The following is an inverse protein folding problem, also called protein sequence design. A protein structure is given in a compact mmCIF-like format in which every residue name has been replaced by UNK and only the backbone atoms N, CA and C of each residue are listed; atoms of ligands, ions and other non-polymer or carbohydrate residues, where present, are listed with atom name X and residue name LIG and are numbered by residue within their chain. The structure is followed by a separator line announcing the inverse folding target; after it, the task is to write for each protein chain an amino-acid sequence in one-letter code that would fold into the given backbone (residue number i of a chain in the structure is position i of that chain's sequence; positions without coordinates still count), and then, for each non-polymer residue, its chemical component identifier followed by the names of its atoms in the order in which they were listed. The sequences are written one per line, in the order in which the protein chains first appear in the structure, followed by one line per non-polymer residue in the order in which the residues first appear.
data_IF_229640337589
#
_entry.id   IF_229640337589
#
_cell.length_a   1.000
_cell.length_b   1.000
_cell.length_c   1.000
_cell.angle_alpha   90.00
_cell.angle_beta   90.00
_cell.angle_gamma   90.00
#
_symmetry.space_group_name_H-M   'P 1'
#
loop_
_entity.id
_entity.type
_entity.pdbx_description
1 polymer ?
#
# COMPACT_ATOMS: atom_id res chain seq x y z
N UNK A 1 33.40 6.83 12.09
CA UNK A 1 33.83 6.22 10.89
C UNK A 1 33.25 7.46 9.91
N UNK A 2 34.40 8.43 9.60
CA UNK A 2 33.67 9.37 8.37
C UNK A 2 32.56 8.92 6.93
N UNK A 3 31.27 8.88 6.91
CA UNK A 3 30.69 8.43 5.58
C UNK A 3 30.89 9.05 4.89
N UNK A 4 31.26 8.53 3.80
CA UNK A 4 31.88 9.36 2.18
C UNK A 4 31.08 9.62 2.22
N UNK A 5 31.15 11.21 1.50
CA UNK A 5 29.79 11.85 0.65
C UNK A 5 29.36 11.31 -0.21
N UNK A 6 28.18 11.66 -1.49
CA UNK A 6 28.24 11.31 -2.62
C UNK A 6 28.97 12.09 -3.45
N UNK A 7 28.39 11.89 -4.62
CA UNK A 7 29.36 12.54 -5.88
C UNK A 7 28.41 14.14 -5.70
N UNK A 8 26.86 13.84 -5.87
CA UNK A 8 25.71 14.67 -5.50
C UNK A 8 25.93 16.04 -4.63
N UNK A 9 26.16 14.88 -3.29
CA UNK A 9 26.58 16.54 -2.20
C UNK A 9 27.73 17.36 -2.47
N UNK A 10 28.70 16.71 -2.87
CA UNK A 10 29.86 17.74 -3.23
C UNK A 10 29.21 18.74 -4.57
N UNK A 11 28.59 18.12 -5.39
CA UNK A 11 28.12 19.60 -6.71
C UNK A 11 27.09 20.18 -6.34
N UNK A 12 26.14 19.86 -5.27
CA UNK A 12 25.68 20.46 -4.46
C UNK A 12 26.66 21.80 -3.73
N UNK A 13 27.42 21.53 -2.96
CA UNK A 13 28.19 22.31 -2.62
C UNK A 13 29.24 23.36 -3.28
N UNK A 14 29.72 22.64 -4.30
CA UNK A 14 29.93 23.95 -5.47
C UNK A 14 29.13 24.81 -5.96
N UNK A 15 28.13 24.59 -6.20
CA UNK A 15 26.91 25.01 -6.66
C UNK A 15 25.89 25.96 -5.91
N UNK A 16 26.68 25.69 -4.29
CA UNK A 16 25.59 26.49 -3.41
C UNK A 16 24.12 25.91 -3.39
N UNK A 17 24.15 25.29 -3.45
CA UNK A 17 22.11 24.19 -3.37
C UNK A 17 22.08 23.43 -2.60
N UNK A 18 22.77 23.68 -1.43
CA UNK A 18 23.07 22.50 -0.41
C UNK A 18 21.85 22.87 0.66
N UNK A 19 20.99 23.77 0.54
CA UNK A 19 19.53 23.86 1.19
C UNK A 19 18.47 23.35 0.17
N UNK A 20 17.16 22.85 0.57
CA UNK A 20 16.29 22.09 0.24
C UNK A 20 15.27 23.16 -0.56
N UNK A 21 15.48 24.40 -0.18
CA UNK A 21 15.00 25.77 -0.91
C UNK A 21 15.72 26.16 -1.53
N UNK A 22 17.25 25.96 -2.16
CA UNK A 22 17.58 26.77 -2.98
C UNK A 22 17.41 25.54 -4.13
N UNK A 23 17.47 24.35 -3.90
CA UNK A 23 17.15 22.94 -4.60
C UNK A 23 15.87 23.00 -5.51
N UNK A 24 15.11 23.25 -4.67
CA UNK A 24 13.98 23.58 -5.01
C UNK A 24 13.60 24.41 -6.26
N UNK A 25 14.22 25.50 -6.15
CA UNK A 25 14.01 26.50 -7.16
C UNK A 25 14.50 26.38 -8.18
N UNK A 26 16.09 25.55 -8.07
CA UNK A 26 17.20 25.14 -9.29
C UNK A 26 16.30 24.35 -10.23
N UNK A 27 15.62 23.35 -9.01
CA UNK A 27 15.49 22.02 -9.88
C UNK A 27 13.41 22.82 -10.69
N UNK A 28 13.10 23.71 -10.42
CA UNK A 28 11.29 23.97 -11.34
C UNK A 28 12.33 25.26 -12.36
N UNK A 29 13.41 25.41 -11.93
CA UNK A 29 14.09 27.03 -13.13
C UNK A 29 14.48 25.38 -13.67
N UNK A 30 14.79 24.35 -13.91
CA UNK A 30 15.36 23.40 -15.41
C UNK A 30 14.39 22.44 -15.53
N UNK A 31 13.36 21.90 -15.14
CA UNK A 31 11.72 21.35 -15.33
C UNK A 31 11.12 22.43 -15.99
N UNK A 32 11.69 23.87 -15.61
CA UNK A 32 10.82 24.64 -17.17
C UNK A 32 11.69 24.53 -18.47
N UNK A 33 12.74 24.03 -18.45
CA UNK A 33 12.89 24.10 -19.74
C UNK A 33 13.17 22.57 -20.51
N UNK A 34 12.83 21.96 -19.58
CA UNK A 34 12.99 20.40 -19.65
C UNK A 34 12.23 19.79 -20.05
N UNK A 35 10.61 19.75 -19.49
CA UNK A 35 8.93 19.77 -19.39
C UNK A 35 8.77 20.23 -18.07
N UNK A 36 7.79 21.50 -19.14
CA UNK A 36 6.90 21.71 -17.81
C UNK A 36 5.84 21.73 -17.05
N UNK A 37 5.73 20.37 -17.10
CA UNK A 37 5.06 19.58 -16.44
C UNK A 37 5.35 18.98 -15.30
N UNK A 38 6.76 19.34 -14.90
CA UNK A 38 7.59 18.50 -14.17
C UNK A 38 7.73 19.72 -12.89
N UNK A 39 6.98 21.10 -13.34
CA UNK A 39 7.46 21.59 -12.30
C UNK A 39 6.43 21.81 -10.46
N UNK A 40 7.14 22.05 -9.51
CA UNK A 40 7.21 21.73 -8.01
C UNK A 40 6.57 20.00 -8.22
N UNK A 41 7.73 19.20 -8.96
CA UNK A 41 7.74 18.04 -9.05
C UNK A 41 9.10 17.29 -8.67
N UNK A 42 9.95 18.76 -7.65
CA UNK A 42 11.10 18.91 -6.65
C UNK A 42 10.60 17.26 -5.65
N UNK A 43 12.24 16.59 -5.51
CA UNK A 43 12.10 15.76 -4.15
C UNK A 43 12.05 16.66 -2.59
N UNK A 44 11.21 15.80 -1.86
CA UNK A 44 10.06 16.14 -0.20
C UNK A 44 11.96 16.14 0.09
N UNK A 45 11.79 17.36 0.88
CA UNK A 45 13.10 17.84 1.78
C UNK A 45 13.21 16.20 2.51
N UNK A 46 12.81 15.31 3.15
CA UNK A 46 13.06 13.74 3.34
C UNK A 46 14.14 13.36 2.26
N UNK A 47 13.50 13.04 1.15
CA UNK A 47 14.08 11.95 -0.16
C UNK A 47 15.84 13.49 -0.36
N UNK A 48 15.44 14.64 -0.42
CA UNK A 48 16.43 15.69 -0.63
C UNK A 48 18.22 15.04 0.11
N UNK A 49 17.45 15.17 1.80
CA UNK A 49 18.30 14.69 2.41
C UNK A 49 18.82 13.05 3.02
N UNK A 50 18.11 12.31 2.01
CA UNK A 50 18.24 10.90 1.40
C UNK A 50 19.40 10.66 0.33
N UNK A 51 18.80 11.51 -0.60
CA UNK A 51 19.81 11.84 -1.81
C UNK A 51 21.33 12.32 -1.03
N UNK A 52 21.27 12.76 -0.06
CA UNK A 52 22.81 13.62 0.51
C UNK A 52 23.68 12.58 1.29
N UNK A 53 22.89 11.36 1.56
CA UNK A 53 23.55 10.87 2.86
C UNK A 53 23.80 9.36 2.25
N UNK A 54 23.33 9.03 0.97
CA UNK A 54 24.41 8.39 0.18
C UNK A 54 23.12 6.59 0.47
N UNK A 55 21.86 6.59 1.18
CA UNK A 55 21.11 5.71 1.57
C UNK A 55 19.93 5.43 0.22
N UNK A 56 20.47 5.90 -0.75
CA UNK A 56 19.52 5.50 -1.59
C UNK A 56 19.82 4.07 -2.41
N UNK A 57 18.35 3.25 -2.31
CA UNK A 57 19.12 1.79 -3.01
C UNK A 57 18.33 1.99 -4.19
N UNK A 58 19.22 2.06 -5.25
CA UNK A 58 18.83 2.44 -6.89
C UNK A 58 19.02 3.55 -6.74
N UNK A 59 18.60 3.91 -8.65
CA UNK A 59 18.33 5.34 -8.89
C UNK A 59 17.09 5.79 -8.70
N UNK A 60 16.60 7.46 -8.74
CA UNK A 60 15.62 8.24 -8.77
C UNK A 60 14.50 8.08 -9.58
N UNK A 61 13.21 8.16 -9.95
CA UNK A 61 12.44 8.08 -10.15
C UNK A 61 12.75 8.92 -11.87
N UNK A 62 12.52 8.36 -13.34
CA UNK A 62 13.13 8.97 -14.50
C UNK A 62 13.19 10.06 -14.83
N UNK A 63 11.45 11.03 -14.19
CA UNK A 63 11.81 11.64 -14.04
C UNK A 63 13.08 13.14 -13.14
N UNK A 64 13.17 12.34 -11.96
CA UNK A 64 14.11 13.32 -11.28
C UNK A 64 15.61 12.88 -11.97
N UNK A 65 15.83 11.71 -12.77
CA UNK A 65 16.45 11.11 -13.45
C UNK A 65 17.23 12.91 -14.47
N UNK A 66 16.46 12.83 -15.34
CA UNK A 66 16.05 13.86 -16.43
C UNK A 66 16.78 14.98 -16.27
N UNK A 67 15.75 15.18 -14.97
CA UNK A 67 16.20 16.84 -14.44
C UNK A 67 17.60 17.44 -13.50
N UNK A 68 18.04 15.84 -12.66
CA UNK A 68 19.05 15.65 -12.45
C UNK A 68 20.22 16.15 -13.33
N UNK A 69 20.05 15.18 -14.68
CA UNK A 69 21.20 15.17 -15.53
C UNK A 69 21.24 16.85 -16.73
N UNK A 70 20.32 17.15 -16.15
CA UNK A 70 19.99 18.86 -16.77
C UNK A 70 20.24 19.29 -15.66
N UNK A 71 20.47 19.63 -14.39
CA UNK A 71 20.82 20.49 -13.87
C UNK A 71 22.19 20.35 -14.06
N UNK A 72 23.47 18.98 -13.90
CA UNK A 72 24.08 18.63 -13.82
C UNK A 72 25.27 18.43 -15.03
N UNK A 73 25.20 19.08 -16.16
CA UNK A 73 25.49 18.70 -17.29
C UNK A 73 26.86 17.88 -17.28
N UNK A 74 27.15 17.14 -18.24
CA UNK A 74 27.89 16.51 -18.11
C UNK A 74 28.21 14.76 -17.35
N UNK A 75 27.31 14.49 -15.85
CA UNK A 75 27.11 14.07 -14.96
C UNK A 75 26.19 12.98 -15.36
N UNK A 76 26.64 11.67 -15.65
CA UNK A 76 25.01 10.60 -15.36
C UNK A 76 24.70 10.32 -14.17
N UNK A 77 23.47 9.99 -14.24
CA UNK A 77 22.43 9.84 -12.92
C UNK A 77 22.76 8.90 -11.68
N UNK A 78 23.10 7.75 -12.44
CA UNK A 78 23.61 6.61 -11.42
C UNK A 78 25.47 7.12 -11.36
N UNK A 79 26.45 7.75 -11.99
CA UNK A 79 27.59 8.94 -11.33
C UNK A 79 27.16 9.75 -10.29
N UNK A 80 26.17 10.76 -10.06
CA UNK A 80 25.92 11.22 -9.16
C UNK A 80 25.58 10.84 -7.59
N UNK A 81 25.10 9.57 -7.47
CA UNK A 81 24.89 8.58 -6.24
C UNK A 81 26.35 8.04 -6.16
N UNK A 82 27.21 7.91 -6.65
CA UNK A 82 28.47 7.35 -6.48
C UNK A 82 28.41 7.70 -5.20
N UNK A 83 29.71 6.93 -4.22
CA UNK A 83 30.54 7.31 -3.47
C UNK A 83 31.78 7.96 -3.81
N UNK A 84 32.13 9.32 -2.97
CA UNK A 84 33.59 9.65 -3.93
C UNK A 84 34.22 9.49 -2.84
N UNK A 85 35.29 8.96 -3.39
CA UNK A 85 36.89 9.12 -2.47
C UNK A 85 37.93 9.97 -2.42
N UNK A 86 37.29 11.16 -2.68
CA UNK A 86 38.67 12.55 -2.71
C UNK A 86 38.14 13.58 -2.29
N UNK A 87 39.50 14.30 -1.50
CA UNK A 87 38.99 15.78 -1.01
C UNK A 87 38.74 16.72 -2.04
N UNK A 88 37.86 17.90 -1.27
CA UNK A 88 36.74 18.50 -2.24
C UNK A 88 37.36 19.42 -3.29
N UNK A 89 38.60 18.58 -3.89
CA UNK A 89 39.74 19.47 -4.55
C UNK A 89 39.83 18.29 -6.39
N UNK A 90 39.19 17.34 -6.15
CA UNK A 90 39.54 16.90 -7.69
C UNK A 90 37.60 16.16 -7.87
N UNK A 91 36.87 16.36 -8.94
CA UNK A 91 36.03 16.01 -9.65
C UNK A 91 36.47 14.87 -10.89
N UNK A 92 36.44 13.67 -10.93
CA UNK A 92 37.30 12.97 -12.31
C UNK A 92 36.14 12.77 -12.98
N UNK A 93 36.32 13.24 -14.41
CA UNK A 93 35.41 13.19 -15.85
C UNK A 93 34.78 11.82 -15.94
N UNK A 94 34.03 11.51 -16.28
CA UNK A 94 32.84 10.12 -16.27
C UNK A 94 32.97 9.38 -17.43
N UNK A 95 33.62 8.04 -17.42
CA UNK A 95 33.86 6.79 -18.63
C UNK A 95 32.67 6.11 -18.82
N UNK A 96 32.23 5.61 -19.64
CA UNK A 96 31.47 5.38 -20.86
C UNK A 96 31.33 3.54 -20.54
N UNK A 97 29.95 2.98 -20.56
CA UNK A 97 29.98 1.81 -19.96
C UNK A 97 29.05 0.93 -21.34
N UNK A 98 29.05 -0.06 -20.91
CA UNK A 98 28.44 -1.12 -22.75
C UNK A 98 27.21 -1.83 -21.81
N UNK A 99 26.23 -2.56 -23.08
CA UNK A 99 24.96 -3.11 -22.74
C UNK A 99 25.79 -4.99 -22.65
N UNK A 100 24.67 -5.29 -21.92
CA UNK A 100 24.51 -6.78 -22.51
C UNK A 100 22.88 -7.14 -21.74
N UNK A 101 22.00 -8.51 -22.48
CA UNK A 101 20.86 -7.96 -22.34
C UNK A 101 20.15 -10.25 -21.79
N UNK A 102 19.16 -10.03 -21.52
CA UNK A 102 18.82 -11.39 -21.06
C UNK A 102 17.93 -12.31 -21.57
N UNK A 103 17.90 -13.70 -21.37
CA UNK A 103 16.99 -14.81 -22.05
C UNK A 103 15.95 -15.50 -21.11
N UNK A 104 15.21 -15.96 -21.34
CA UNK A 104 13.99 -16.33 -21.05
C UNK A 104 13.64 -17.94 -21.13
N UNK A 105 13.55 -18.59 -20.02
CA UNK A 105 12.81 -19.97 -20.41
C UNK A 105 11.78 -20.28 -20.24
N UNK A 106 10.59 -21.74 -20.35
CA UNK A 106 8.95 -22.00 -21.14
C UNK A 106 8.40 -22.57 -19.95
N UNK A 107 7.27 -22.66 -19.61
CA UNK A 107 6.09 -22.97 -18.97
C UNK A 107 5.77 -24.22 -19.08
N UNK A 108 5.30 -24.63 -18.31
CA UNK A 108 4.44 -26.80 -18.69
C UNK A 108 2.92 -26.04 -18.18
N UNK A 109 2.03 -26.72 -17.80
CA UNK A 109 0.56 -27.28 -17.23
C UNK A 109 0.24 -28.17 -16.75
N UNK A 110 -0.59 -28.00 -15.61
CA UNK A 110 -0.73 -28.92 -14.65
C UNK A 110 -2.43 -29.42 -14.93
N UNK A 111 -2.88 -30.12 -14.92
CA UNK A 111 -4.75 -30.56 -14.51
C UNK A 111 -4.98 -30.73 -13.13
N UNK A 112 -6.28 -31.38 -13.28
CA UNK A 112 -7.12 -30.67 -12.20
C UNK A 112 -6.84 -31.81 -10.87
N UNK A 113 -6.44 -31.02 -9.79
CA UNK A 113 -6.13 -31.86 -8.52
C UNK A 113 -7.30 -32.47 -7.75
N UNK A 114 -7.17 -33.56 -6.86
CA UNK A 114 -8.13 -34.04 -5.78
C UNK A 114 -7.99 -33.03 -4.45
N UNK A 115 -8.99 -32.52 -3.94
CA UNK A 115 -9.52 -31.80 -2.56
C UNK A 115 -8.15 -32.13 -1.47
N UNK A 116 -7.84 -33.80 -1.14
CA UNK A 116 -7.04 -33.99 -0.57
C UNK A 116 -5.46 -33.72 -0.97
N UNK A 117 -5.08 -33.50 -2.10
CA UNK A 117 -3.55 -33.32 -2.62
C UNK A 117 -3.25 -32.00 -2.52
N UNK A 118 -5.09 -31.17 -2.88
CA UNK A 118 -4.23 -29.68 -2.58
C UNK A 118 -4.46 -29.17 -1.46
N UNK A 119 -4.48 -29.68 -0.61
CA UNK A 119 -4.57 -29.15 1.15
C UNK A 119 -2.92 -29.46 1.06
N UNK A 120 -2.63 -30.67 0.82
CA UNK A 120 -1.13 -31.07 1.11
C UNK A 120 -0.33 -30.49 0.61
N UNK A 121 -0.17 -29.54 -0.84
CA UNK A 121 0.48 -28.90 -1.58
C UNK A 121 0.41 -27.54 -1.07
N UNK A 122 -0.76 -27.25 -0.14
CA UNK A 122 -0.61 -26.09 0.80
C UNK A 122 -0.02 -25.74 2.31
N UNK A 123 0.50 -26.74 2.55
CA UNK A 123 1.02 -27.31 4.10
C UNK A 123 2.31 -26.94 3.80
N UNK A 124 3.25 -27.87 3.28
CA UNK A 124 4.62 -27.29 3.36
C UNK A 124 4.83 -25.94 3.03
N UNK A 125 3.81 -24.58 2.37
CA UNK A 125 4.11 -23.25 2.41
C UNK A 125 3.88 -22.71 3.61
N UNK A 126 3.00 -23.24 4.50
CA UNK A 126 2.89 -22.64 5.75
C UNK A 126 3.56 -23.00 6.64
N UNK A 127 3.75 -24.24 6.87
CA UNK A 127 5.18 -24.52 7.63
C UNK A 127 6.25 -24.53 7.80
N UNK A 128 6.97 -24.18 6.74
CA UNK A 128 7.97 -23.17 6.59
C UNK A 128 7.90 -21.31 6.81
N UNK A 129 6.45 -21.12 6.28
CA UNK A 129 6.17 -19.74 6.65
C UNK A 129 6.09 -19.67 7.85
N UNK A 130 5.67 -20.54 9.32
CA UNK A 130 6.13 -20.69 10.87
C UNK A 130 7.35 -20.54 11.31
N UNK A 131 8.13 -20.94 10.41
CA UNK A 131 9.71 -21.13 10.85
C UNK A 131 10.70 -19.98 10.65
N UNK A 132 10.31 -19.01 9.36
CA UNK A 132 11.11 -18.06 8.97
C UNK A 132 10.87 -17.20 9.63
N UNK A 133 12.07 -16.29 9.85
CA UNK A 133 11.91 -15.09 10.52
C UNK A 133 11.32 -14.22 10.15
N UNK A 134 10.47 -13.35 11.04
CA UNK A 134 9.97 -12.20 10.34
C UNK A 134 10.21 -11.06 10.02
N UNK A 135 11.48 -11.19 9.02
CA UNK A 135 12.19 -9.87 8.72
C UNK A 135 11.77 -9.87 7.12
N UNK A 136 10.95 -9.42 6.52
CA UNK A 136 10.85 -8.73 5.26
C UNK A 136 11.03 -9.72 3.98
N UNK A 137 10.87 -10.79 4.23
CA UNK A 137 11.25 -11.90 3.35
C UNK A 137 10.37 -12.35 2.28
N UNK A 138 8.70 -12.13 3.14
CA UNK A 138 7.43 -12.94 3.02
C UNK A 138 7.08 -11.65 2.42
N UNK A 139 6.33 -11.47 0.94
CA UNK A 139 5.77 -10.64 0.42
C UNK A 139 5.20 -11.26 -0.90
N UNK A 140 4.04 -10.38 -1.48
CA UNK A 140 3.60 -10.62 -2.49
C UNK A 140 4.41 -11.03 -3.80
N UNK A 141 4.51 -11.89 -4.41
CA UNK A 141 5.75 -12.34 -5.16
C UNK A 141 5.84 -11.74 -6.32
N UNK A 142 6.64 -11.06 -6.43
CA UNK A 142 7.09 -10.29 -7.86
C UNK A 142 6.26 -10.01 -9.38
N UNK A 143 5.26 -11.26 -9.28
CA UNK A 143 4.88 -11.73 -10.79
C UNK A 143 3.38 -11.13 -10.93
N UNK A 144 2.94 -11.02 -10.21
CA UNK A 144 1.03 -10.40 -10.59
C UNK A 144 0.48 -8.89 -10.76
N UNK A 145 1.94 -8.39 -11.64
CA UNK A 145 1.06 -7.05 -11.93
C UNK A 145 1.46 -7.67 -13.61
N UNK A 146 -0.05 -7.04 -14.07
CA UNK A 146 -0.50 -7.41 -15.12
C UNK A 146 -1.02 -8.60 -15.13
N UNK A 147 -2.87 -9.29 -15.23
CA UNK A 147 -3.61 -9.52 -16.23
C UNK A 147 -4.73 -9.31 -16.27
N UNK A 148 -5.89 -8.45 -16.97
CA UNK A 148 -6.79 -8.09 -16.32
C UNK A 148 -7.93 -8.93 -17.03
N UNK A 149 -8.57 -9.91 -16.25
CA UNK A 149 -9.31 -10.60 -16.06
C UNK A 149 -10.39 -10.66 -16.83
N UNK A 150 -10.67 -10.95 -18.42
CA UNK A 150 -11.96 -11.12 -19.34
C UNK A 150 -13.03 -12.06 -18.45
N UNK A 151 -14.02 -11.75 -18.31
CA UNK A 151 -15.34 -12.32 -17.60
C UNK A 151 -15.73 -13.74 -19.00
N UNK A 152 -16.53 -14.81 -18.27
CA UNK A 152 -16.82 -15.92 -19.14
C UNK A 152 -17.85 -16.48 -17.88
N UNK A 153 -18.29 -17.02 -18.64
CA UNK A 153 -19.79 -17.58 -17.36
C UNK A 153 -20.26 -19.01 -17.97
N UNK A 154 -21.41 -19.60 -16.95
CA UNK A 154 -20.81 -21.18 -16.72
C UNK A 154 -21.34 -22.02 -17.48
N UNK A 155 -20.92 -23.33 -17.18
CA UNK A 155 -21.30 -24.45 -16.83
C UNK A 155 -21.61 -25.46 -15.60
N UNK A 156 -22.95 -25.29 -15.47
CA UNK A 156 -23.17 -25.72 -14.52
C UNK A 156 -22.89 -27.92 -14.75
N UNK A 157 -22.11 -28.43 -13.51
CA UNK A 157 -22.14 -29.66 -13.01
C UNK A 157 -22.22 -30.26 -11.86
N UNK A 158 -23.03 -30.77 -11.17
CA UNK A 158 -22.49 -31.23 -9.45
C UNK A 158 -22.41 -32.83 -9.76
N UNK A 159 -21.78 -33.20 -8.80
CA UNK A 159 -22.05 -34.76 -7.93
C UNK A 159 -21.97 -34.39 -6.64
N UNK A 160 -22.98 -35.18 -6.00
CA UNK A 160 -23.38 -35.23 -4.37
C UNK A 160 -22.37 -36.36 -3.86
N UNK A 161 -22.17 -36.31 -2.68
CA UNK A 161 -21.73 -37.83 -1.74
C UNK A 161 -20.49 -37.88 -2.08
N UNK A 162 -19.83 -37.21 0.02
CA UNK A 162 -18.71 -37.97 0.55
C UNK A 162 -19.11 -38.35 2.31
N UNK A 163 -19.47 -39.27 2.59
CA UNK A 163 -20.00 -39.64 4.07
C UNK A 163 -18.48 -39.59 5.15
N UNK A 164 -19.01 -39.13 6.06
CA UNK A 164 -18.38 -38.87 7.06
C UNK A 164 -18.82 -40.57 8.32
N UNK A 165 -17.90 -40.72 9.46
CA UNK A 165 -16.88 -40.13 9.79
C UNK A 165 -15.62 -40.80 10.49
N UNK A 166 -14.83 -40.15 10.59
CA UNK A 166 -13.50 -41.08 11.66
C UNK A 166 -12.81 -39.30 12.39
N UNK A 167 -12.92 -39.66 13.71
CA UNK A 167 -11.72 -38.96 14.39
C UNK A 167 -11.72 -37.28 14.96
N UNK A 168 -12.08 -36.47 15.80
CA UNK A 168 -11.79 -35.83 16.26
C UNK A 168 -9.93 -35.69 16.72
N UNK A 169 -8.97 -35.85 15.79
CA UNK A 169 -7.96 -35.52 16.39
C UNK A 169 -7.79 -33.75 15.80
N UNK A 170 -7.10 -33.25 17.20
CA UNK A 170 -6.76 -32.29 17.63
C UNK A 170 -5.85 -31.66 16.20
N UNK A 171 -6.63 -31.21 15.04
CA UNK A 171 -5.88 -30.46 14.07
C UNK A 171 -5.07 -29.26 13.95
N UNK A 172 -3.77 -29.47 13.90
CA UNK A 172 -2.94 -28.60 14.27
C UNK A 172 -3.31 -27.23 13.62
N UNK A 173 -2.74 -25.95 13.87
CA UNK A 173 -3.12 -24.56 13.14
C UNK A 173 -2.83 -24.49 11.92
N UNK A 174 -1.53 -25.58 11.57
CA UNK A 174 -0.75 -25.24 10.25
C UNK A 174 -2.03 -25.94 9.11
N UNK A 175 -2.62 -27.39 9.46
CA UNK A 175 -3.72 -27.95 8.46
C UNK A 175 -5.13 -27.30 8.44
N UNK A 176 -5.41 -26.31 9.82
CA UNK A 176 -6.79 -25.94 9.65
C UNK A 176 -6.87 -24.76 8.97
N UNK A 177 -5.44 -23.86 8.75
CA UNK A 177 -4.96 -22.85 7.79
C UNK A 177 -5.12 -23.25 6.46
N UNK A 178 -4.51 -24.04 6.30
CA UNK A 178 -4.21 -25.12 4.96
C UNK A 178 -5.98 -25.71 4.18
N UNK A 179 -6.56 -25.89 5.38
CA UNK A 179 -8.08 -26.33 4.54
C UNK A 179 -8.54 -24.99 4.36
N UNK A 180 -8.51 -24.03 5.06
CA UNK A 180 -9.11 -23.01 5.07
C UNK A 180 -8.89 -21.83 3.97
N UNK A 181 -7.69 -22.11 3.68
CA UNK A 181 -7.10 -21.39 1.91
C UNK A 181 -7.74 -22.31 1.23
N UNK A 182 -7.64 -23.81 1.00
CA UNK A 182 -8.19 -24.13 0.26
C UNK A 182 -9.96 -23.97 -0.18
N UNK A 183 -10.56 -23.99 0.96
CA UNK A 183 -12.18 -23.13 1.16
C UNK A 183 -12.28 -21.54 0.57
N UNK A 184 -11.14 -21.11 0.89
CA UNK A 184 -11.23 -19.41 0.50
C UNK A 184 -11.01 -19.58 -0.69
N UNK A 185 -9.64 -20.47 -1.31
CA UNK A 185 -9.79 -20.30 -2.44
C UNK A 185 -10.88 -20.65 -3.74
N UNK A 186 -11.82 -21.59 -3.35
CA UNK A 186 -12.99 -21.96 -4.35
C UNK A 186 -14.22 -20.89 -3.88
N UNK A 187 -14.64 -20.03 -3.14
CA UNK A 187 -15.07 -18.95 -2.57
C UNK A 187 -14.67 -17.79 -3.36
N UNK A 188 -13.39 -17.03 -3.62
CA UNK A 188 -12.98 -16.16 -3.95
C UNK A 188 -12.43 -16.32 -5.05
N UNK A 189 -12.16 -17.44 -5.93
CA UNK A 189 -12.00 -18.10 -7.55
C UNK A 189 -10.24 -17.57 -7.68
N UNK A 190 -9.63 -17.86 -6.79
CA UNK A 190 -8.22 -17.63 -6.45
C UNK A 190 -7.77 -18.41 -6.92
N UNK A 191 -6.61 -17.77 -7.84
CA UNK A 191 -5.91 -19.14 -8.65
C UNK A 191 -4.97 -19.64 -7.63
N UNK A 192 -4.01 -21.06 -8.36
CA UNK A 192 -3.12 -21.26 -7.35
C UNK A 192 -1.44 -20.85 -7.21
N UNK A 193 -1.43 -20.01 -7.83
CA UNK A 193 -0.18 -18.62 -7.26
C UNK A 193 -0.87 -17.92 -6.60
N UNK A 194 -2.01 -17.36 -6.37
CA UNK A 194 -2.16 -16.37 -5.30
C UNK A 194 -2.66 -17.25 -4.07
N UNK A 195 -3.18 -18.33 -3.84
CA UNK A 195 -2.95 -19.41 -3.08
C UNK A 195 -1.98 -19.77 -2.25
N UNK A 196 -0.91 -19.67 -3.24
CA UNK A 196 0.62 -20.60 -2.56
C UNK A 196 1.24 -19.51 -2.13
N UNK A 197 0.81 -17.65 -2.55
CA UNK A 197 1.02 -16.55 -1.47
C UNK A 197 0.58 -16.42 -0.83
N UNK A 198 -0.59 -16.55 -0.13
CA UNK A 198 -1.15 -16.35 0.88
C UNK A 198 -0.46 -17.79 1.53
N UNK A 199 -0.19 -18.72 1.25
CA UNK A 199 0.05 -19.81 2.27
C UNK A 199 1.48 -19.22 3.49
N UNK A 200 2.29 -18.48 1.55
CA UNK A 200 3.73 -18.04 1.98
C UNK A 200 3.60 -16.70 3.47
N UNK A 201 2.36 -16.51 3.03
CA UNK A 201 2.36 -15.29 4.46
C UNK A 201 1.98 -15.67 6.12
N UNK A 202 2.00 -17.40 6.32
CA UNK A 202 1.97 -18.03 7.08
C UNK A 202 2.73 -17.41 8.00
N UNK A 203 1.61 -16.89 9.89
CA UNK A 203 2.53 -16.31 11.04
C UNK A 203 1.65 -14.71 10.36
N UNK A 204 1.14 -14.04 9.65
CA UNK A 204 0.43 -12.45 9.75
C UNK A 204 -1.04 -12.73 9.96
N UNK A 205 -1.47 -11.77 10.08
CA UNK A 205 -2.69 -11.74 9.52
C UNK A 205 -3.02 -10.67 8.67
N UNK A 206 -3.96 -11.16 7.53
CA UNK A 206 -3.72 -11.14 5.91
C UNK A 206 -5.26 -9.96 6.12
N UNK A 207 -4.93 -8.52 5.35
CA UNK A 207 -6.10 -8.32 5.25
C UNK A 207 -6.57 -8.12 3.78
N UNK A 208 -7.67 -9.12 3.45
CA UNK A 208 -8.32 -9.66 2.36
C UNK A 208 -8.85 -8.59 1.48
N UNK A 209 -9.78 -7.22 2.14
CA UNK A 209 -10.62 -6.75 1.31
C UNK A 209 -10.23 -5.38 2.67
N UNK A 210 -10.42 -3.87 2.45
CA UNK A 210 -10.16 -3.36 3.09
C UNK A 210 -10.95 -2.09 2.43
N UNK A 211 -12.30 -1.88 2.87
CA UNK A 211 -13.31 -0.40 2.20
C UNK A 211 -12.85 0.60 3.11
N UNK A 212 -12.09 1.83 2.92
CA UNK A 212 -12.15 3.23 3.33
C UNK A 212 -13.53 4.08 2.33
N UNK A 213 -14.53 4.56 3.41
CA UNK A 213 -15.54 5.05 3.08
C UNK A 213 -15.61 6.34 3.42
N UNK A 214 -14.98 7.44 2.79
CA UNK A 214 -15.23 8.93 3.58
C UNK A 214 -16.26 9.53 3.11
N UNK A 215 -17.51 10.36 4.11
CA UNK A 215 -18.74 10.72 3.43
C UNK A 215 -18.25 12.28 3.98
N UNK A 216 -18.33 12.98 3.25
CA UNK A 216 -17.73 14.60 3.47
C UNK A 216 -19.12 15.53 2.99
N UNK A 217 -19.58 16.66 4.15
CA UNK A 217 -20.98 16.96 4.29
C UNK A 217 -20.69 18.60 3.57
N UNK A 218 -21.55 19.10 3.30
CA UNK A 218 -21.34 20.45 2.69
C UNK A 218 -20.58 21.85 3.54
N UNK A 219 -20.45 21.79 5.00
CA UNK A 219 -19.82 21.80 5.64
C UNK A 219 -18.36 21.38 6.28
N UNK A 220 -18.21 20.58 5.47
CA UNK A 220 -16.78 19.73 5.23
C UNK A 220 -16.51 18.54 6.50
N UNK A 221 -17.58 18.49 6.86
CA UNK A 221 -17.51 17.59 8.05
C UNK A 221 -17.82 16.32 7.57
N UNK A 222 -16.96 14.85 8.24
CA UNK A 222 -16.74 13.95 7.15
C UNK A 222 -17.27 12.61 8.20
N UNK A 223 -18.05 11.55 8.03
CA UNK A 223 -17.71 10.52 8.55
C UNK A 223 -16.97 9.30 7.39
N UNK A 224 -15.89 8.59 8.53
CA UNK A 224 -14.95 8.09 7.84
C UNK A 224 -15.86 6.79 8.51
N UNK A 225 -15.69 5.29 7.56
CA UNK A 225 -15.98 4.31 7.99
C UNK A 225 -15.44 2.96 7.16
N UNK A 226 -14.83 2.38 8.13
CA UNK A 226 -13.88 1.02 7.62
C UNK A 226 -14.78 -0.18 7.87
N UNK A 227 -14.15 -1.08 6.61
CA UNK A 227 -14.04 -1.97 6.92
C UNK A 227 -13.07 -3.31 6.48
N UNK A 228 -12.67 -3.81 7.43
CA UNK A 228 -11.65 -5.20 7.30
C UNK A 228 -12.40 -6.35 7.25
N UNK A 229 -12.18 -7.16 6.31
CA UNK A 229 -12.47 -8.25 6.13
C UNK A 229 -10.72 -9.02 6.42
N UNK A 230 -10.72 -10.13 7.52
CA UNK A 230 -9.42 -10.72 7.98
C UNK A 230 -9.15 -12.02 7.86
N UNK A 231 -8.40 -12.40 7.60
CA UNK A 231 -7.64 -13.44 7.74
C UNK A 231 -6.66 -14.11 8.59
N UNK A 232 -6.94 -15.14 9.56
CA UNK A 232 -5.83 -14.77 9.95
C UNK A 232 -5.11 -16.47 10.05
N UNK A 233 -4.17 -16.05 9.06
CA UNK A 233 -2.58 -17.10 9.15
C UNK A 233 -2.00 -17.34 10.43
N UNK A 234 -2.04 -16.85 11.42
CA UNK A 234 -1.32 -16.88 12.66
C UNK A 234 -1.64 -18.01 14.03
N UNK A 235 -0.91 -18.81 14.20
CA UNK A 235 -1.01 -19.46 14.73
C UNK A 235 -1.84 -19.66 16.68
N UNK A 236 -2.47 -18.62 16.38
CA UNK A 236 -2.93 -18.07 17.73
C UNK A 236 -4.30 -17.17 17.30
N UNK A 237 -5.51 -17.60 17.97
CA UNK A 237 -7.01 -16.08 17.70
C UNK A 237 -6.40 -14.83 18.49
N UNK A 238 -6.99 -13.72 17.12
CA UNK A 238 -7.17 -12.65 17.08
C UNK A 238 -8.11 -12.04 18.18
N UNK A 239 -7.71 -10.93 19.02
CA UNK A 239 -8.80 -10.94 20.29
C UNK A 239 -9.02 -8.98 19.80
N UNK A 240 -7.80 -8.36 19.46
CA UNK A 240 -7.31 -6.90 19.32
C UNK A 240 -6.72 -6.56 18.00
N UNK A 241 -7.24 -5.69 17.19
CA UNK A 241 -6.49 -5.17 16.06
C UNK A 241 -7.00 -3.89 16.46
N UNK A 242 -5.69 -3.30 16.73
CA UNK A 242 -4.66 -2.05 16.73
C UNK A 242 -4.90 -0.89 15.45
N UNK A 243 -5.46 0.18 15.51
CA UNK A 243 -5.62 0.89 14.67
C UNK A 243 -5.26 2.73 15.33
N UNK A 244 -5.43 3.91 14.57
CA UNK A 244 -4.74 4.83 14.47
C UNK A 244 -5.49 5.49 13.89
N UNK A 245 -6.03 6.76 13.53
CA UNK A 245 -7.02 7.64 12.70
C UNK A 245 -6.38 9.24 12.86
N UNK A 246 -6.19 9.79 11.87
CA UNK A 246 -5.63 11.55 12.11
C UNK A 246 -6.48 12.27 11.60
N UNK A 247 -6.69 13.37 11.63
CA UNK A 247 -7.59 14.44 10.69
C UNK A 247 -6.83 15.66 11.35
N UNK A 248 -6.53 16.81 10.04
CA UNK A 248 -6.10 18.35 10.39
C UNK A 248 -6.93 19.06 11.43
N UNK A 249 -8.14 19.00 10.91
CA UNK A 249 -8.89 19.84 11.90
C UNK A 249 -10.36 18.80 12.43
N UNK A 250 -10.37 19.35 13.36
CA UNK A 250 -11.28 18.24 14.49
C UNK A 250 -12.77 19.47 15.48
N UNK A 251 -13.57 18.89 15.92
CA UNK A 251 -14.37 19.61 16.51
C UNK A 251 -13.90 19.37 18.03
N UNK A 252 -13.13 18.68 18.46
CA UNK A 252 -13.00 17.69 19.46
C UNK A 252 -12.37 16.31 19.44
N UNK A 253 -12.51 15.82 20.49
CA UNK A 253 -11.65 14.28 20.49
C UNK A 253 -12.71 13.85 19.00
N UNK A 254 -12.12 12.93 18.32
CA UNK A 254 -13.40 11.82 17.54
C UNK A 254 -13.91 10.98 18.19
N UNK A 255 -15.16 11.24 17.11
CA UNK A 255 -16.14 9.83 17.94
C UNK A 255 -15.63 8.24 17.33
N UNK A 256 -15.38 7.60 17.90
CA UNK A 256 -15.07 6.17 17.08
C UNK A 256 -15.98 5.23 17.71
N UNK A 257 -17.06 4.38 17.04
CA UNK A 257 -17.83 3.82 17.21
C UNK A 257 -17.99 2.04 16.23
N UNK A 258 -18.08 0.99 16.99
CA UNK A 258 -17.84 -0.34 15.88
C UNK A 258 -19.45 -0.21 15.33
N UNK A 259 -19.32 -0.46 13.88
CA UNK A 259 -20.38 -0.77 13.07
C UNK A 259 -21.00 -2.27 14.05
N UNK A 260 -22.08 -2.44 13.88
CA UNK A 260 -22.94 -3.31 14.43
C UNK A 260 -22.61 -4.59 13.61
N UNK A 261 -22.62 -5.74 13.56
CA UNK A 261 -22.17 -7.02 13.14
C UNK A 261 -22.88 -8.43 13.67
N UNK A 262 -23.51 -9.22 12.85
CA UNK A 262 -23.97 -10.22 13.30
C UNK A 262 -23.79 -11.62 13.85
N UNK A 263 -21.76 -11.31 12.91
CA UNK A 263 -21.50 -12.47 13.43
C UNK A 263 -20.33 -12.03 15.17
N UNK A 264 -20.09 -11.22 15.00
CA UNK A 264 -18.75 -11.03 15.68
C UNK A 264 -19.40 -9.49 16.39
N UNK A 265 -19.31 -9.40 18.23
CA UNK A 265 -19.27 -8.26 18.74
C UNK A 265 -17.75 -7.34 18.39
N UNK A 266 -18.03 -6.26 18.28
CA UNK A 266 -16.27 -5.29 18.22
C UNK A 266 -16.96 -4.35 19.65
N UNK A 267 -15.79 -4.30 20.16
CA UNK A 267 -15.64 -3.17 21.65
C UNK A 267 -14.43 -1.91 20.77
N UNK A 268 -14.33 -0.72 21.05
CA UNK A 268 -13.55 0.44 21.14
C UNK A 268 -12.55 0.65 21.99
N UNK A 269 -11.48 0.41 22.30
CA UNK A 269 -10.93 0.53 23.79
C UNK A 269 -9.86 1.76 23.31
N UNK A 270 -9.88 3.27 23.75
CA UNK A 270 -8.97 4.02 23.35
C UNK A 270 -7.83 3.73 24.26
N UNK A 271 -6.50 4.15 23.18
CA UNK A 271 -5.34 3.90 23.74
C UNK A 271 -4.11 5.21 24.00
N UNK A 272 -4.69 5.83 22.88
CA UNK A 272 -4.21 7.66 23.38
C UNK A 272 -4.89 8.46 22.19
N UNK A 273 -5.55 9.69 23.15
CA UNK A 273 -6.08 10.64 22.47
C UNK A 273 -5.16 11.89 22.27
N UNK A 274 -5.13 12.37 21.24
CA UNK A 274 -5.26 13.60 21.27
C UNK A 274 -6.15 14.66 20.52
N UNK A 275 -6.42 15.87 20.07
CA UNK A 275 -7.61 16.64 19.73
C UNK A 275 -7.74 15.87 18.31
N UNK A 276 -6.36 15.32 17.54
CA UNK A 276 -6.22 15.65 15.93
C UNK A 276 -6.00 14.01 15.40
N UNK A 277 -5.85 13.22 16.50
CA UNK A 277 -4.98 11.87 16.50
C UNK A 277 -5.65 11.36 17.58
N UNK A 278 -6.41 10.45 16.76
CA UNK A 278 -7.14 9.09 17.93
C UNK A 278 -6.13 7.69 17.59
N UNK A 279 -5.38 7.13 18.68
CA UNK A 279 -5.13 5.39 18.46
C UNK A 279 -5.52 4.38 19.36
N UNK A 280 -6.63 3.51 18.92
CA UNK A 280 -7.56 2.73 19.91
C UNK A 280 -7.21 1.32 19.01
N UNK A 281 -7.98 0.25 20.06
CA UNK A 281 -8.01 -1.19 19.57
C UNK A 281 -9.59 -1.67 19.63
N UNK A 282 -9.49 -2.25 18.39
CA UNK A 282 -11.03 -3.10 17.71
C UNK A 282 -10.57 -4.11 19.19
N UNK A 283 -12.07 -4.58 19.89
CA UNK A 283 -11.43 -6.14 20.88
C UNK A 283 -12.40 -6.70 20.14
N UNK A 284 -12.58 -7.98 20.25
CA UNK A 284 -13.62 -8.81 18.71
C UNK A 284 -13.65 -9.97 19.75
N UNK A 285 -15.10 -10.03 20.10
CA UNK A 285 -15.40 -11.24 20.59
C UNK A 285 -16.74 -11.92 19.62
N UNK A 286 -16.67 -13.56 19.33
CA UNK A 286 -15.76 -14.05 19.82
C UNK A 286 -14.26 -13.83 18.81
N UNK A 287 -12.87 -14.23 18.74
CA UNK A 287 -11.89 -14.40 18.64
C UNK A 287 -12.01 -15.01 17.81
N UNK A 288 -11.37 -14.33 16.68
CA UNK A 288 -10.77 -14.60 14.97
C UNK A 288 -9.73 -16.25 15.19
N UNK A 289 -10.25 -16.96 15.53
CA UNK A 289 -9.19 -18.18 15.07
C UNK A 289 -8.66 -18.19 13.84
N UNK A 290 -7.68 -19.45 14.08
CA UNK A 290 -6.65 -20.09 12.97
C UNK A 290 -6.98 -20.25 11.91
N UNK A 291 -6.81 -19.49 10.87
CA UNK A 291 -7.75 -20.09 9.63
C UNK A 291 -8.94 -19.47 9.22
N UNK A 292 -9.59 -18.71 10.22
CA UNK A 292 -10.62 -18.18 10.14
C UNK A 292 -10.40 -16.79 8.93
N UNK A 293 -11.83 -16.69 8.90
CA UNK A 293 -12.10 -14.82 7.89
C UNK A 293 -13.18 -14.41 8.52
N UNK A 294 -12.53 -13.04 9.04
CA UNK A 294 -13.62 -12.79 9.77
C UNK A 294 -13.73 -10.91 9.47
N UNK A 295 -15.01 -10.35 9.46
CA UNK A 295 -15.28 -8.78 9.14
C UNK A 295 -15.46 -7.82 10.72
N UNK A 296 -14.41 -6.85 10.76
CA UNK A 296 -14.56 -5.90 11.72
C UNK A 296 -14.47 -4.78 11.09
N UNK A 297 -15.56 -3.71 11.35
CA UNK A 297 -16.18 -2.57 10.99
C UNK A 297 -16.23 -1.69 12.03
N UNK A 298 -16.13 -0.43 11.78
CA UNK A 298 -16.56 1.12 12.26
C UNK A 298 -16.12 1.98 11.98
N UNK A 299 -16.54 2.55 12.43
CA UNK A 299 -16.70 4.53 11.95
C UNK A 299 -16.20 5.37 12.88
N UNK A 300 -15.79 6.75 12.24
CA UNK A 300 -15.21 7.80 12.93
C UNK A 300 -16.03 9.14 12.18
N UNK A 301 -16.19 10.00 13.14
CA UNK A 301 -16.80 11.12 13.35
C UNK A 301 -16.15 12.36 13.67
N UNK A 302 -16.19 13.53 13.06
CA UNK A 302 -16.02 14.59 14.49
C UNK A 302 -14.48 15.59 13.30
N UNK A 303 -14.12 14.69 12.38
CA UNK A 303 -13.08 15.54 11.37
C UNK A 303 -13.75 15.95 10.17
N UNK A 304 -12.81 17.12 9.97
CA UNK A 304 -13.34 17.97 9.24
C UNK A 304 -12.35 18.25 8.09
N UNK A 305 -12.65 18.42 6.78
CA UNK A 305 -11.68 19.13 5.88
C UNK A 305 -11.82 20.41 5.35
N UNK A 306 -11.22 21.28 5.55
CA UNK A 306 -11.21 22.97 4.89
C UNK A 306 -10.22 23.32 4.41
N UNK A 307 -9.26 23.44 4.07
CA UNK A 307 -8.48 23.84 3.33
C UNK A 307 -7.77 22.79 2.53
N UNK A 308 -7.28 21.71 2.65
CA UNK A 308 -6.09 21.01 2.35
C UNK A 308 -7.45 19.73 2.07
N UNK A 309 -7.65 18.88 1.13
CA UNK A 309 -8.70 17.66 0.58
C UNK A 309 -7.58 16.73 0.58
N UNK A 310 -6.90 15.90 1.48
CA UNK A 310 -6.40 14.50 1.31
C UNK A 310 -6.65 13.86 2.17
N UNK A 311 -6.63 12.44 1.79
CA UNK A 311 -6.03 11.23 3.09
C UNK A 311 -5.31 10.72 2.64
N UNK A 312 -4.54 10.13 3.95
CA UNK A 312 -3.97 9.28 4.18
C UNK A 312 -3.76 8.18 4.28
N UNK A 313 -3.76 6.53 3.61
CA UNK A 313 -4.10 5.85 4.17
C UNK A 313 -2.86 4.79 4.61
N UNK A 314 -2.97 4.57 5.54
CA UNK A 314 -1.17 3.82 5.90
C UNK A 314 -1.77 2.19 5.56
N UNK A 315 -1.02 1.15 5.29
CA UNK A 315 -1.43 -0.22 5.34
C UNK A 315 -0.58 -1.36 6.32
N UNK A 316 -0.77 -1.46 7.56
CA UNK A 316 -0.04 -1.97 8.67
C UNK A 316 0.21 -3.06 7.97
N UNK A 317 -0.47 -3.99 7.09
CA UNK A 317 -0.59 -5.66 7.01
C UNK A 317 -0.44 -5.97 6.13
N UNK A 318 -0.29 -7.20 5.22
CA UNK A 318 -0.22 -7.39 3.69
C UNK A 318 -1.79 -7.16 3.73
N UNK A 319 -2.32 -6.69 2.30
CA UNK A 319 -3.21 -6.02 1.83
C UNK A 319 -3.43 -6.80 0.66
N UNK A 320 -4.58 -7.68 0.52
CA UNK A 320 -4.99 -8.34 -1.21
C UNK A 320 -5.74 -7.35 -1.77
N UNK A 321 -6.97 -6.39 -1.05
CA UNK A 321 -7.76 -5.68 -2.01
C UNK A 321 -7.83 -4.45 -0.93
N UNK A 322 -7.51 -3.16 -1.39
CA UNK A 322 -7.94 -1.90 -0.82
C UNK A 322 -8.48 -1.18 -2.07
N UNK A 323 -10.25 -0.89 -1.28
CA UNK A 323 -10.98 0.71 -1.93
C UNK A 323 -10.87 1.70 -1.03
N UNK A 324 -10.44 2.66 -1.32
CA UNK A 324 -10.41 3.94 -1.03
C UNK A 324 -12.02 4.77 -1.47
N UNK A 325 -12.91 4.95 -1.03
CA UNK A 325 -14.35 5.88 -1.53
C UNK A 325 -13.94 6.87 -0.83
N UNK A 326 -14.68 7.92 -1.64
CA UNK A 326 -14.65 9.77 -1.30
C UNK A 326 -15.90 10.03 -2.00
N UNK A 327 -16.70 10.30 -0.86
CA UNK A 327 -18.00 11.33 -1.37
C UNK A 327 -17.91 12.54 -0.98
N UNK A 328 -17.77 13.72 -1.83
CA UNK A 328 -17.73 15.03 -1.19
C UNK A 328 -18.88 15.46 -1.68
N UNK A 329 -19.78 16.14 -1.01
CA UNK A 329 -21.39 16.76 -1.28
C UNK A 329 -21.07 18.22 -1.47
N UNK A 330 -22.07 18.73 -2.47
CA UNK A 330 -22.21 19.88 -2.64
C UNK A 330 -20.75 20.37 -3.13
N UNK A 331 -20.19 19.75 -4.17
CA UNK A 331 -19.12 19.99 -5.50
C UNK A 331 -19.40 20.30 -6.80
N UNK A 332 -19.17 21.71 -6.85
CA UNK A 332 -19.57 22.16 -7.94
C UNK A 332 -18.85 21.47 -9.31
N UNK A 333 -17.60 21.31 -9.17
CA UNK A 333 -16.70 20.93 -10.01
C UNK A 333 -15.71 20.29 -9.54
N UNK A 334 -15.02 19.32 -9.69
CA UNK A 334 -13.68 18.40 -9.38
C UNK A 334 -12.88 18.77 -10.32
N UNK A 335 -11.65 19.78 -9.77
CA UNK A 335 -10.63 20.35 -10.50
C UNK A 335 -9.67 19.24 -11.19
N UNK A 336 -9.16 18.63 -10.05
CA UNK A 336 -8.26 17.52 -9.95
C UNK A 336 -7.91 16.31 -9.08
N UNK A 337 -7.48 15.39 -9.33
CA UNK A 337 -7.70 14.62 -8.54
C UNK A 337 -6.34 13.50 -9.01
N UNK A 338 -5.21 13.56 -7.86
CA UNK A 338 -3.92 12.46 -7.94
C UNK A 338 -4.28 11.09 -6.75
N UNK A 339 -3.30 10.14 -6.82
CA UNK A 339 -3.52 9.27 -6.00
C UNK A 339 -1.80 8.72 -6.10
N UNK A 340 -1.42 8.44 -4.83
CA UNK A 340 0.04 8.17 -4.67
C UNK A 340 0.55 7.16 -3.87
N UNK A 341 0.94 6.07 -4.27
CA UNK A 341 1.77 4.71 -3.38
C UNK A 341 2.92 5.14 -2.90
N UNK A 342 2.72 5.17 -2.03
CA UNK A 342 4.38 5.08 -1.16
C UNK A 342 4.76 3.66 -1.07
N UNK A 343 5.85 3.56 -1.41
CA UNK A 343 6.34 1.94 -1.01
C UNK A 343 6.59 2.05 0.55
N UNK A 344 7.06 0.48 0.70
CA UNK A 344 7.90 0.04 2.14
C UNK A 344 9.73 0.60 2.18
N UNK A 345 9.94 1.08 0.97
CA UNK A 345 11.30 1.46 0.66
C UNK A 345 11.44 2.98 0.86
N UNK A 346 9.98 3.87 0.84
CA UNK A 346 9.35 4.97 0.73
C UNK A 346 9.54 5.87 -0.47
N UNK A 347 9.70 5.03 -1.40
CA UNK A 347 9.36 5.26 -2.87
C UNK A 347 8.35 5.50 -3.23
N UNK A 348 8.10 6.41 -3.97
CA UNK A 348 6.47 6.98 -4.79
C UNK A 348 6.11 6.29 -5.71
N UNK A 349 4.96 5.63 -5.94
CA UNK A 349 4.65 5.11 -7.35
C UNK A 349 3.26 5.94 -7.51
N UNK A 350 3.04 6.57 -8.99
CA UNK A 350 1.39 7.16 -9.44
C UNK A 350 0.83 5.91 -8.64
N UNK A 351 -0.79 5.88 -8.39
CA UNK A 351 -1.70 5.35 -8.82
C UNK A 351 -3.26 5.96 -9.06
N UNK A 352 -2.60 7.09 -9.98
CA UNK A 352 -3.53 8.23 -10.40
C UNK A 352 -4.48 7.51 -11.56
N UNK A 353 -3.54 6.34 -11.78
CA UNK A 353 -4.40 5.68 -13.28
C UNK A 353 -5.24 4.96 -12.51
N UNK A 354 -5.62 4.49 -11.56
CA UNK A 354 -6.48 3.17 -10.80
C UNK A 354 -7.65 4.53 -10.39
N UNK A 355 -7.51 6.08 -10.35
CA UNK A 355 -8.75 6.51 -10.11
C UNK A 355 -9.73 6.48 -10.74
N UNK A 356 -10.94 6.77 -10.34
CA UNK A 356 -11.98 6.61 -11.16
C UNK A 356 -12.95 7.81 -10.10
N UNK A 357 -13.22 8.81 -10.95
CA UNK A 357 -13.77 10.07 -10.65
C UNK A 357 -15.12 10.23 -11.41
N UNK A 358 -16.50 10.71 -10.86
CA UNK A 358 -17.48 10.88 -11.18
C UNK A 358 -18.20 11.33 -10.73
N UNK A 359 -18.52 12.29 -11.30
CA UNK A 359 -19.61 13.59 -10.50
C UNK A 359 -20.99 13.23 -10.29
N UNK A 360 -21.77 13.29 -9.54
CA UNK A 360 -23.53 12.40 -9.45
C UNK A 360 -24.21 13.57 -8.46
N UNK A 361 -24.82 14.37 -9.14
CA UNK A 361 -25.77 15.51 -8.73
C UNK A 361 -25.11 16.31 -8.24
N UNK A 362 -24.13 17.08 -8.24
CA UNK A 362 -23.49 17.74 -7.81
C UNK A 362 -22.74 17.10 -6.13
N UNK A 363 -22.38 16.06 -5.87
CA UNK A 363 -21.51 15.24 -5.70
C UNK A 363 -20.66 14.73 -6.34
N UNK A 364 -18.82 15.31 -5.95
CA UNK A 364 -18.12 14.35 -6.56
C UNK A 364 -17.94 12.62 -5.86
N UNK A 365 -17.60 12.15 -6.36
CA UNK A 365 -17.41 10.52 -6.11
C UNK A 365 -16.01 10.02 -6.75
N UNK A 366 -15.12 9.79 -5.71
CA UNK A 366 -13.70 9.42 -6.18
C UNK A 366 -13.58 7.97 -5.24
N UNK A 367 -13.39 7.26 -6.33
CA UNK A 367 -12.39 5.76 -6.10
C UNK A 367 -10.99 5.19 -6.58
N UNK A 368 -10.27 4.65 -5.38
CA UNK A 368 -9.08 4.68 -6.13
C UNK A 368 -9.32 2.70 -5.56
N UNK A 369 -7.98 1.58 -5.88
CA UNK A 369 -8.66 0.24 -5.47
C UNK A 369 -7.19 0.35 -5.95
N UNK A 370 -6.12 -0.47 -5.10
CA UNK A 370 -5.25 -0.99 -5.38
C UNK A 370 -4.46 -2.33 -4.43
N UNK A 371 -4.05 -3.34 -5.20
CA UNK A 371 -4.05 -4.63 -4.88
C UNK A 371 -2.46 -5.30 -3.91
N UNK A 372 -2.40 -6.26 -3.47
CA UNK A 372 -1.69 -6.83 -2.84
C UNK A 372 -0.45 -5.70 -2.29
N UNK A 373 -1.15 -4.66 -1.36
CA UNK A 373 -0.27 -3.92 -0.71
C UNK A 373 0.84 -4.63 0.15
N UNK A 374 2.17 -4.02 0.68
CA UNK A 374 2.63 -4.70 1.66
C UNK A 374 2.55 -4.06 2.89
N UNK A 375 2.86 -4.44 4.42
CA UNK A 375 2.76 -3.32 5.58
C UNK A 375 4.19 -2.57 5.14
N UNK A 376 3.82 -1.25 5.55
CA UNK A 376 4.21 -0.10 5.56
C UNK A 376 4.54 0.52 4.74
N UNK A 377 3.46 0.02 3.29
CA UNK A 377 2.87 1.20 2.52
C UNK A 377 2.06 1.73 2.52
N UNK A 378 1.60 3.11 2.05
CA UNK A 378 0.52 3.63 2.03
C UNK A 378 -0.06 4.81 0.75
N UNK A 379 -1.15 4.43 0.52
CA UNK A 379 -2.26 5.16 -0.12
C UNK A 379 -2.27 6.71 0.68
N UNK A 380 -2.33 7.62 -0.49
CA UNK A 380 -2.03 9.25 -0.52
C UNK A 380 -3.14 9.59 -1.43
N UNK A 381 -4.32 9.77 -1.65
CA UNK A 381 -5.33 11.21 -2.06
C UNK A 381 -5.05 12.29 -1.81
N UNK A 382 -5.49 12.88 -3.23
CA UNK A 382 -5.46 14.14 -3.34
C UNK A 382 -6.52 14.84 -3.95
N UNK A 383 -7.58 15.46 -3.67
CA UNK A 383 -8.47 16.07 -4.82
C UNK A 383 -8.70 17.39 -4.10
N UNK A 384 -9.11 18.16 -5.77
CA UNK A 384 -8.96 19.93 -5.41
C UNK A 384 -10.81 19.69 -6.03
N UNK A 385 -11.95 20.89 -5.27
CA UNK A 385 -12.87 21.54 -5.67
C UNK A 385 -13.39 22.53 -5.55
N UNK A 386 -14.08 23.11 -6.53
CA UNK A 386 -14.79 24.40 -6.65
C UNK A 386 -16.09 24.23 -5.96
N UNK A 387 -16.42 25.00 -4.81
CA UNK A 387 -17.72 25.06 -4.33
C UNK A 387 -18.46 26.05 -5.66
N UNK A 388 -19.92 26.47 -5.80
CA UNK A 388 -20.16 27.01 -6.00
C UNK A 388 -20.45 28.83 -5.17
N UNK A 389 -20.08 29.56 -5.92
CA UNK A 389 -20.39 30.71 -4.97
C UNK A 389 -21.31 31.02 -5.04
N UNK A 390 -22.01 31.25 -3.86
CA UNK A 390 -22.61 31.33 -2.74
C UNK A 390 -23.30 32.82 -2.92
#
# INVERSE_FOLDING_TARGET
MDAKPVVLKVLLQHRHLQTHRAFCREYDRVAAKADPTLRGGWPSKAQFYRWLSGELVGLPYPDHCRILESMFPGWKVDQLFQTHDGGIDFVPEPATPQKTSPTTPPLLPTGPADPSAATLAVLDPIERGFEAPANGQAGWGSGIRAESRALTSPSTDFPLTVGVPQSETEQTPAQRIARSLVALSKRLRLSDAEITQLAKLAGHIVELDMTCSIDIDDAGWSTVTYSHQLLNLTQRPIKRLTRELWFETTSGPLTIEPSPSNERKVAIQRTHDMNNLSKFACHISPAIDCGEVATVSYFCRGGRFVHDHYWRQAVPRYTRHLTLNIRHRDVHMLLNCTAIEEQADGSEVSATEDLVCTDDAGDALITVTRDYLQPSQAITLRWEVTRASS
#
